data_IF_044841502664
#
_entry.id   IF_044841502664
#
_cell.length_a   1.000
_cell.length_b   1.000
_cell.length_c   1.000
_cell.angle_alpha   90.00
_cell.angle_beta   90.00
_cell.angle_gamma   90.00
#
_symmetry.space_group_name_H-M   'P 1'
#
loop_
_entity.id
_entity.type
_entity.pdbx_description
1 polymer ?
#
# COMPACT_ATOMS: atom_id res chain seq x y z
N UNK A 1 -42.71 -32.97 3.08
CA UNK A 1 -41.31 -32.83 2.53
C UNK A 1 -40.96 -31.18 2.19
N UNK A 2 -40.65 -30.64 3.74
CA UNK A 2 -40.54 -28.83 2.85
C UNK A 2 -38.60 -28.43 3.11
N UNK A 3 -37.82 -28.55 2.51
CA UNK A 3 -36.61 -27.55 2.34
C UNK A 3 -36.54 -26.66 3.31
N UNK A 4 -35.45 -26.61 4.71
CA UNK A 4 -35.31 -25.63 5.66
C UNK A 4 -34.54 -24.89 4.28
N UNK A 5 -34.76 -23.38 4.44
CA UNK A 5 -34.74 -22.50 3.69
C UNK A 5 -32.76 -22.01 3.52
N UNK A 6 -32.45 -21.33 2.19
CA UNK A 6 -31.42 -20.45 2.20
C UNK A 6 -30.65 -19.18 3.09
N UNK A 7 -29.87 -20.03 4.12
CA UNK A 7 -28.70 -19.59 5.16
C UNK A 7 -27.63 -18.89 4.67
N UNK A 8 -27.70 -18.52 3.11
CA UNK A 8 -26.39 -17.91 2.78
C UNK A 8 -26.83 -15.97 2.27
N UNK A 9 -26.69 -15.15 3.72
CA UNK A 9 -27.24 -13.95 3.74
C UNK A 9 -25.92 -13.49 4.78
N UNK A 10 -25.11 -14.20 5.12
CA UNK A 10 -24.16 -13.57 6.48
C UNK A 10 -23.15 -13.06 5.75
N UNK A 11 -23.24 -12.93 4.33
CA UNK A 11 -21.31 -12.61 3.95
C UNK A 11 -20.98 -11.44 4.31
N UNK A 12 -21.95 -10.21 4.21
CA UNK A 12 -21.67 -9.07 4.93
C UNK A 12 -20.44 -8.78 6.50
N UNK A 13 -21.61 -10.08 7.01
CA UNK A 13 -20.88 -10.02 8.35
C UNK A 13 -19.35 -10.33 8.52
N UNK A 14 -18.97 -11.93 8.11
CA UNK A 14 -17.55 -12.35 7.66
C UNK A 14 -16.66 -11.08 7.36
N UNK A 15 -16.94 -9.92 6.05
CA UNK A 15 -16.22 -8.87 5.99
C UNK A 15 -16.06 -8.04 7.58
N UNK A 16 -17.33 -8.05 7.84
CA UNK A 16 -16.59 -6.90 8.55
C UNK A 16 -16.23 -7.31 10.14
N UNK A 17 -16.02 -8.66 10.47
CA UNK A 17 -15.64 -9.31 11.70
C UNK A 17 -13.78 -9.19 10.68
N UNK A 18 -13.67 -9.85 10.07
CA UNK A 18 -11.85 -10.24 9.00
C UNK A 18 -11.72 -8.41 8.55
N UNK A 19 -12.30 -7.80 8.32
CA UNK A 19 -11.55 -6.37 8.22
C UNK A 19 -10.83 -5.94 9.20
N UNK A 20 -9.89 -5.28 8.59
CA UNK A 20 -8.95 -4.35 9.70
C UNK A 20 -9.54 -3.28 10.11
N UNK A 21 -9.23 -2.56 11.03
CA UNK A 21 -10.19 -1.34 11.66
C UNK A 21 -9.55 -0.37 10.54
N UNK A 22 -10.66 0.35 10.40
CA UNK A 22 -10.12 1.55 9.79
C UNK A 22 -9.57 2.65 10.15
N UNK A 23 -9.62 2.96 11.92
CA UNK A 23 -8.57 3.60 12.16
C UNK A 23 -7.17 3.02 12.16
N UNK A 24 -6.85 2.33 12.06
CA UNK A 24 -5.74 1.13 12.26
C UNK A 24 -5.01 1.07 10.90
N UNK A 25 -5.68 0.88 10.10
CA UNK A 25 -5.07 1.12 8.21
C UNK A 25 -4.83 2.79 7.93
N UNK A 26 -5.54 3.77 8.39
CA UNK A 26 -5.60 4.86 8.08
C UNK A 26 -3.84 5.19 9.16
N UNK A 27 -3.87 4.94 10.27
CA UNK A 27 -2.83 4.75 10.86
C UNK A 27 -1.50 4.43 10.25
N UNK A 28 -1.73 3.04 9.65
CA UNK A 28 -0.31 2.03 8.79
C UNK A 28 0.07 3.06 7.50
N UNK A 29 -1.07 3.67 6.96
CA UNK A 29 -0.86 4.74 6.10
C UNK A 29 0.03 5.70 6.29
N UNK A 30 0.11 6.44 7.38
CA UNK A 30 0.58 7.60 7.90
C UNK A 30 1.69 7.13 8.38
N UNK A 31 2.71 5.90 9.32
CA UNK A 31 3.38 5.11 9.90
C UNK A 31 4.32 4.40 8.16
N UNK A 32 3.86 4.71 6.71
CA UNK A 32 4.42 3.88 5.83
C UNK A 32 5.02 5.35 5.49
N UNK A 33 6.07 5.71 6.22
CA UNK A 33 7.36 6.80 5.61
C UNK A 33 7.14 7.22 3.89
N UNK A 34 7.13 8.19 3.58
CA UNK A 34 7.64 7.75 2.42
C UNK A 34 9.55 7.90 1.73
N UNK A 35 9.59 6.74 0.83
CA UNK A 35 10.85 5.93 0.46
C UNK A 35 11.02 7.35 -1.05
N UNK A 36 12.53 7.32 -1.63
CA UNK A 36 12.99 7.76 -2.57
C UNK A 36 13.38 7.04 -3.56
N UNK A 37 12.56 7.31 -4.94
CA UNK A 37 12.64 5.84 -5.52
C UNK A 37 13.91 5.65 -5.96
N UNK A 38 14.33 6.42 -6.14
CA UNK A 38 15.77 7.10 -7.00
C UNK A 38 17.63 6.28 -5.88
N UNK A 39 17.18 6.65 -4.74
CA UNK A 39 18.04 6.63 -3.65
C UNK A 39 17.71 5.81 -2.43
N UNK A 40 16.79 5.51 -2.30
CA UNK A 40 16.01 4.58 -1.35
C UNK A 40 16.27 5.64 -0.05
N UNK A 41 16.43 6.51 0.45
CA UNK A 41 16.53 7.49 1.36
C UNK A 41 15.12 7.78 1.64
N UNK A 42 14.20 7.85 3.04
CA UNK A 42 13.55 7.77 3.82
C UNK A 42 13.26 9.53 4.43
N UNK A 43 12.14 9.57 4.56
CA UNK A 43 11.56 11.18 4.89
C UNK A 43 12.38 11.15 6.77
N UNK A 44 12.15 10.18 7.40
CA UNK A 44 12.36 10.12 8.34
C UNK A 44 14.05 9.89 8.48
N UNK A 45 14.84 9.77 7.17
CA UNK A 45 16.46 9.61 7.02
C UNK A 45 16.86 10.83 6.95
N UNK A 46 16.08 11.99 6.29
CA UNK A 46 16.24 13.18 5.43
C UNK A 46 15.67 14.18 6.86
N UNK A 47 15.23 13.92 7.85
CA UNK A 47 14.30 15.15 8.53
C UNK A 47 13.62 15.90 8.07
N UNK A 48 13.19 15.16 6.84
CA UNK A 48 12.35 15.99 5.96
C UNK A 48 11.24 15.52 4.60
N UNK A 49 10.09 16.05 5.00
CA UNK A 49 9.33 15.27 3.71
C UNK A 49 9.89 15.06 2.38
N UNK A 50 9.09 14.16 1.51
CA UNK A 50 9.81 13.62 0.07
C UNK A 50 8.87 14.60 -1.04
N UNK A 51 9.32 15.07 -1.41
CA UNK A 51 8.71 15.47 -2.78
C UNK A 51 7.67 14.92 -3.61
N UNK A 52 6.44 14.44 -4.11
CA UNK A 52 6.04 13.79 -4.70
C UNK A 52 5.84 14.26 -6.26
N UNK A 53 5.45 13.58 -7.11
CA UNK A 53 5.89 13.90 -9.04
C UNK A 53 4.41 14.48 -8.91
N UNK A 54 4.77 15.67 -9.65
CA UNK A 54 3.25 16.25 -9.52
C UNK A 54 2.39 15.98 -10.74
N UNK A 55 2.69 14.93 -11.38
CA UNK A 55 2.01 14.02 -12.80
C UNK A 55 0.83 13.84 -11.94
N UNK A 56 1.67 12.29 -11.13
CA UNK A 56 1.41 10.73 -10.73
C UNK A 56 0.98 10.98 -9.52
N UNK A 57 1.69 11.85 -8.60
CA UNK A 57 1.23 11.79 -7.24
C UNK A 57 1.47 10.33 -6.44
N UNK A 58 2.30 9.50 -7.02
CA UNK A 58 2.75 7.96 -6.69
C UNK A 58 4.05 7.71 -6.48
N UNK A 59 4.61 8.45 -7.11
CA UNK A 59 6.66 7.81 -6.79
C UNK A 59 6.80 9.88 -5.68
N UNK A 60 7.86 9.27 -5.00
CA UNK A 60 8.45 10.26 -3.91
C UNK A 60 10.00 10.01 -4.40
N UNK A 61 10.24 11.93 -4.18
CA UNK A 61 11.81 11.82 -4.32
C UNK A 61 12.30 12.84 -3.46
N UNK A 62 13.72 12.96 -2.82
CA UNK A 62 14.26 13.69 -2.09
C UNK A 62 14.59 15.26 -2.22
N UNK A 63 14.72 14.86 -4.07
CA UNK A 63 15.02 15.98 -4.80
C UNK A 63 15.03 15.98 -6.35
N UNK A 64 15.18 17.23 -7.10
CA UNK A 64 14.91 16.92 -8.39
C UNK A 64 15.96 16.51 -8.99
N UNK A 65 17.12 16.34 -8.34
CA UNK A 65 18.03 15.25 -9.46
C UNK A 65 17.78 13.84 -9.56
N UNK A 66 17.23 13.47 -8.15
CA UNK A 66 16.99 12.22 -7.83
C UNK A 66 15.90 11.68 -8.90
N UNK A 67 14.43 12.77 -8.88
CA UNK A 67 13.79 12.61 -10.36
C UNK A 67 14.00 12.58 -11.43
N UNK A 68 14.80 13.09 -12.14
CA UNK A 68 14.90 13.32 -13.43
C UNK A 68 16.58 12.29 -13.68
N UNK A 69 17.35 11.56 -12.66
CA UNK A 69 17.62 10.56 -12.81
C UNK A 69 16.57 9.11 -12.67
N UNK A 70 15.90 8.94 -11.95
CA UNK A 70 14.79 8.38 -12.09
C UNK A 70 13.59 8.13 -13.53
N UNK A 71 13.62 9.34 -14.22
CA UNK A 71 12.95 9.19 -15.69
C UNK A 71 12.68 8.80 -16.40
N UNK A 72 14.39 8.20 -16.76
CA UNK A 72 13.91 7.19 -17.82
C UNK A 72 13.42 6.15 -17.45
N UNK A 73 12.99 5.47 -16.37
CA UNK A 73 12.15 4.36 -16.04
C UNK A 73 10.87 4.73 -15.44
N UNK A 74 10.62 5.48 -14.64
CA UNK A 74 9.54 6.23 -14.39
C UNK A 74 8.88 7.13 -14.99
N UNK A 75 8.84 7.63 -16.65
CA UNK A 75 7.64 8.13 -17.22
C UNK A 75 7.19 6.94 -18.14
N UNK A 76 7.21 5.49 -18.07
CA UNK A 76 6.99 4.69 -18.48
C UNK A 76 5.71 4.25 -18.01
N UNK A 77 5.52 4.68 -16.54
CA UNK A 77 4.50 4.44 -15.65
C UNK A 77 3.72 5.21 -15.33
N UNK A 78 4.35 6.79 -15.19
CA UNK A 78 3.59 8.59 -14.91
C UNK A 78 2.73 8.15 -15.21
N UNK A 79 1.83 8.90 -14.47
CA UNK A 79 0.46 8.89 -14.82
C UNK A 79 -0.56 8.01 -14.94
N UNK A 80 -0.58 5.95 -14.53
CA UNK A 80 -1.01 5.45 -14.54
C UNK A 80 -2.05 5.19 -13.33
N UNK A 81 -2.70 5.67 -13.39
CA UNK A 81 -3.61 5.47 -12.07
C UNK A 81 -3.83 4.43 -11.18
N UNK A 82 -4.18 3.48 -12.19
CA UNK A 82 -4.65 2.00 -11.62
C UNK A 82 -3.62 1.23 -10.80
N UNK A 83 -2.15 1.20 -11.33
CA UNK A 83 -1.41 0.53 -10.85
C UNK A 83 -0.93 1.18 -9.20
N UNK A 84 -0.89 2.53 -9.74
CA UNK A 84 -0.48 3.16 -8.21
C UNK A 84 -1.63 2.96 -7.37
N UNK A 85 -2.70 3.21 -7.46
CA UNK A 85 -3.72 3.00 -6.56
C UNK A 85 -3.88 1.67 -5.80
N UNK A 86 -3.50 0.88 -6.67
CA UNK A 86 -3.55 -0.62 -6.31
C UNK A 86 -2.10 -0.81 -5.39
N UNK A 87 -1.41 -0.46 -6.01
CA UNK A 87 0.09 -0.86 -5.12
C UNK A 87 0.36 -0.13 -3.62
N UNK A 88 -0.82 1.06 -3.96
CA UNK A 88 -1.01 2.43 -2.59
C UNK A 88 -1.75 1.32 -1.43
N UNK A 89 -3.04 0.40 -1.86
CA UNK A 89 -3.35 -0.58 -1.06
C UNK A 89 -3.10 -1.66 -0.41
N UNK A 90 -2.70 -2.19 -1.60
CA UNK A 90 -1.70 -3.36 -1.11
C UNK A 90 -0.69 -3.14 -0.15
N UNK A 91 -0.10 -2.34 -0.30
CA UNK A 91 1.35 -2.35 0.88
C UNK A 91 0.88 -1.24 1.87
N UNK A 92 -0.44 -0.62 2.04
CA UNK A 92 -0.58 -0.28 3.16
C UNK A 92 -1.66 -1.02 3.73
N UNK A 93 -1.57 -2.31 3.48
CA UNK A 93 -2.70 -3.13 4.21
C UNK A 93 -1.52 -4.02 5.33
N UNK A 94 -1.99 -4.34 6.25
CA UNK A 94 -1.10 -4.76 7.52
C UNK A 94 -0.83 -7.16 7.11
N UNK A 95 -1.86 -6.99 6.73
CA UNK A 95 -2.41 -8.20 6.00
C UNK A 95 -1.26 -9.06 5.44
N UNK A 96 0.13 -8.00 4.38
CA UNK A 96 1.27 -8.44 4.30
C UNK A 96 2.19 -8.51 5.22
N UNK A 97 2.25 -7.62 6.13
CA UNK A 97 2.97 -7.01 7.47
C UNK A 97 3.19 -8.32 8.35
N UNK A 98 2.32 -9.30 8.31
CA UNK A 98 2.76 -10.16 9.70
C UNK A 98 2.95 -11.19 9.51
N UNK A 99 4.50 -11.33 9.82
CA UNK A 99 4.95 -12.70 9.75
C UNK A 99 3.94 -13.57 8.99
N UNK A 100 4.63 -14.85 8.31
CA UNK A 100 4.00 -15.95 8.27
C UNK A 100 3.98 -16.96 9.16
N UNK A 101 2.76 -17.06 10.01
CA UNK A 101 3.21 -17.86 11.49
C UNK A 101 4.33 -19.33 11.20
N UNK A 102 5.29 -19.45 11.98
CA UNK A 102 6.39 -20.29 11.43
C UNK A 102 5.77 -21.77 11.39
N UNK A 103 4.69 -22.01 11.59
CA UNK A 103 3.67 -23.13 11.98
C UNK A 103 3.59 -23.39 9.83
N UNK A 104 3.50 -22.23 8.97
CA UNK A 104 3.56 -22.67 7.68
C UNK A 104 4.81 -22.30 6.54
N UNK A 105 5.72 -22.42 7.35
CA UNK A 105 6.73 -22.51 6.39
C UNK A 105 6.92 -24.16 6.29
N UNK A 106 6.64 -24.43 4.94
CA UNK A 106 6.77 -26.15 4.00
C UNK A 106 8.62 -25.45 5.00
N UNK A 107 8.16 -27.46 5.17
CA UNK A 107 9.61 -27.94 5.19
C UNK A 107 10.55 -28.78 4.08
#
# INVERSE_FOLDING_TARGET
MSAPNDDLKDDDHVFSVLAWPTEEIRNNRKRMGAICQWCNKTDQGLGRPLRRCSKCEAASYCSKECQTRDWPAHKKICGQPGIAKLVKTLLSNPIRRSPIPSTYALK
#
